data_IF_406972268182
#
_entry.id   IF_406972268182
#
_cell.length_a   1.000
_cell.length_b   1.000
_cell.length_c   1.000
_cell.angle_alpha   90.00
_cell.angle_beta   90.00
_cell.angle_gamma   90.00
#
_symmetry.space_group_name_H-M   'P 1'
#
loop_
_entity.id
_entity.type
_entity.pdbx_description
1 polymer ?
#
# COMPACT_ATOMS: atom_id res chain seq x y z
N UNK A 1 11.67 0.43 6.58
CA UNK A 1 11.82 0.72 5.46
C UNK A 1 10.95 1.37 4.84
N UNK A 2 10.98 2.53 4.83
CA UNK A 2 9.79 3.59 4.33
C UNK A 2 9.01 3.58 2.85
N UNK A 3 7.50 3.19 2.57
CA UNK A 3 6.86 3.50 1.56
C UNK A 3 5.64 4.46 1.29
N UNK A 4 5.92 5.18 0.18
CA UNK A 4 4.56 6.14 -0.01
C UNK A 4 3.99 6.04 -0.82
N UNK A 5 2.54 5.76 -1.05
CA UNK A 5 1.58 5.16 -1.82
C UNK A 5 0.26 6.78 -1.66
N UNK A 6 -0.03 6.18 -3.12
CA UNK A 6 -0.94 7.40 -3.89
C UNK A 6 -2.58 6.83 -3.72
N UNK A 7 -3.23 7.16 -2.88
CA UNK A 7 -4.59 6.54 -2.37
C UNK A 7 -5.29 7.06 -3.69
N UNK A 8 -6.44 5.84 -4.19
CA UNK A 8 -7.13 6.08 -5.35
C UNK A 8 -8.67 5.52 -4.50
N UNK A 9 -9.49 6.41 -4.41
CA UNK A 9 -11.15 5.85 -3.60
C UNK A 9 -11.44 4.87 -4.79
N UNK A 10 -11.64 4.31 -3.94
CA UNK A 10 -12.56 2.58 -4.39
C UNK A 10 -13.79 2.83 -5.04
N UNK A 11 -14.82 2.42 -6.11
CA UNK A 11 -16.03 2.12 -5.15
C UNK A 11 -16.63 1.51 -4.19
N UNK A 12 -17.43 1.97 -3.62
CA UNK A 12 -18.31 1.02 -2.71
C UNK A 12 -18.22 -0.05 -3.17
N UNK A 13 -17.75 -1.50 -2.79
CA UNK A 13 -17.57 -2.56 -3.39
C UNK A 13 -19.15 -3.39 -2.90
N UNK A 14 -19.93 -3.60 -3.88
CA UNK A 14 -21.31 -4.88 -3.22
C UNK A 14 -21.26 -5.64 -2.45
N UNK A 15 -19.68 -6.14 -2.16
CA UNK A 15 -19.73 -7.32 -1.15
C UNK A 15 -19.03 -6.83 -0.31
N UNK A 16 -18.86 -5.37 0.01
CA UNK A 16 -17.96 -4.95 1.67
C UNK A 16 -18.47 -3.92 2.65
N UNK A 17 -19.37 -4.03 3.22
CA UNK A 17 -20.32 -2.56 3.25
C UNK A 17 -19.16 -1.36 3.84
N UNK A 18 -18.04 -1.08 3.89
CA UNK A 18 -16.45 -0.63 4.21
C UNK A 18 -16.38 0.02 3.37
N UNK A 19 -15.86 1.88 3.42
CA UNK A 19 -14.88 2.23 2.00
C UNK A 19 -13.67 1.47 2.22
N UNK A 20 -13.73 1.09 1.16
CA UNK A 20 -12.09 0.36 0.93
C UNK A 20 -11.50 1.38 0.10
N UNK A 21 -9.95 1.58 -0.27
CA UNK A 21 -9.21 2.39 -0.70
C UNK A 21 -8.14 2.01 -1.84
N UNK A 22 -8.11 1.62 -3.05
CA UNK A 22 -7.18 1.34 -3.87
C UNK A 22 -5.26 2.11 -4.07
N UNK A 23 -4.29 1.21 -3.72
CA UNK A 23 -3.28 1.93 -4.57
C UNK A 23 -3.14 2.11 -5.88
N UNK A 24 -2.81 3.55 -6.55
CA UNK A 24 -2.46 3.32 -7.74
C UNK A 24 -0.84 3.40 -7.85
N UNK A 25 -0.39 3.58 -7.10
CA UNK A 25 1.27 4.02 -6.81
C UNK A 25 1.61 4.11 -5.68
N UNK A 26 2.89 3.32 -5.92
CA UNK A 26 3.61 2.95 -4.28
C UNK A 26 5.19 3.34 -4.56
N UNK A 27 5.65 4.05 -4.09
CA UNK A 27 7.44 3.99 -3.98
C UNK A 27 8.06 3.32 -2.77
N UNK A 28 9.00 2.95 -2.63
CA UNK A 28 10.14 2.30 -1.76
C UNK A 28 10.53 3.50 -1.72
N UNK A 29 11.64 3.76 -0.58
CA UNK A 29 12.57 4.69 -0.43
C UNK A 29 13.65 3.86 0.45
N UNK A 30 14.51 3.58 -0.14
CA UNK A 30 16.42 3.51 -0.28
C UNK A 30 16.69 4.57 0.12
N UNK A 31 17.95 4.50 0.45
CA UNK A 31 19.49 5.26 1.09
C UNK A 31 19.63 5.93 -0.66
N UNK A 32 19.42 5.01 -1.91
CA UNK A 32 20.05 5.52 -3.12
C UNK A 32 18.55 6.50 -4.12
N UNK A 33 17.63 6.35 -3.05
CA UNK A 33 16.12 7.45 -3.41
C UNK A 33 15.00 6.34 -3.46
N UNK A 34 14.04 7.26 -4.47
CA UNK A 34 12.88 6.01 -4.56
C UNK A 34 12.79 5.36 -5.78
N UNK A 35 12.25 4.08 -5.60
CA UNK A 35 12.17 2.96 -6.26
C UNK A 35 10.42 3.06 -6.29
N UNK A 36 9.81 2.94 -8.08
CA UNK A 36 8.79 2.53 -7.62
C UNK A 36 8.32 1.23 -8.16
N UNK A 37 7.58 0.84 -6.65
CA UNK A 37 7.07 -1.19 -6.49
C UNK A 37 5.53 -1.47 -6.80
N UNK A 38 4.94 -0.39 -7.57
CA UNK A 38 3.80 -0.59 -7.80
C UNK A 38 2.89 -1.97 -8.34
N UNK A 39 4.23 -2.54 -9.83
CA UNK A 39 4.39 -3.85 -10.11
C UNK A 39 4.32 -4.81 -9.26
N UNK A 40 4.48 -4.88 -7.93
CA UNK A 40 4.74 -5.90 -6.73
C UNK A 40 3.69 -5.92 -5.92
N UNK A 41 2.21 -5.08 -6.05
CA UNK A 41 0.77 -4.92 -5.48
C UNK A 41 -0.26 -5.05 -6.88
N UNK A 42 -1.12 -5.75 -5.98
CA UNK A 42 -2.50 -5.82 -6.98
C UNK A 42 -3.18 -4.26 -6.73
N UNK A 43 -3.60 -3.49 -7.70
CA UNK A 43 -3.99 -2.28 -7.65
C UNK A 43 -5.34 -2.65 -7.90
N UNK A 44 -6.04 -3.30 -8.44
CA UNK A 44 -7.50 -3.78 -8.08
C UNK A 44 -7.70 -4.40 -6.45
N UNK A 45 -6.86 -4.53 -5.69
CA UNK A 45 -6.75 -4.82 -4.24
C UNK A 45 -7.59 -3.55 -3.62
N UNK A 46 -8.66 -3.85 -2.56
CA UNK A 46 -9.55 -2.81 -1.71
C UNK A 46 -8.58 -2.80 -0.71
N UNK A 47 -7.87 -2.20 0.11
CA UNK A 47 -7.55 -2.00 1.78
C UNK A 47 -8.36 -1.06 1.57
N UNK A 48 -8.93 -1.72 3.50
CA UNK A 48 -9.71 -1.12 4.30
C UNK A 48 -8.91 -0.42 5.35
N UNK A 49 -7.73 -0.13 5.35
CA UNK A 49 -6.39 0.43 5.99
C UNK A 49 -4.90 0.53 5.84
N UNK A 50 -4.58 1.52 6.14
CA UNK A 50 -3.02 1.68 5.80
C UNK A 50 -2.35 0.42 6.55
N UNK A 51 -2.90 -0.14 7.90
CA UNK A 51 -2.25 -1.02 8.40
C UNK A 51 -2.42 -2.42 7.34
N UNK A 52 -3.33 -2.42 6.87
CA UNK A 52 -3.40 -3.72 5.95
C UNK A 52 -2.49 -3.60 4.71
N UNK A 53 -2.29 -2.42 4.19
CA UNK A 53 -1.07 -2.31 3.16
C UNK A 53 -0.09 -2.55 3.86
N UNK A 54 0.37 -1.97 4.89
CA UNK A 54 1.40 -1.72 5.80
C UNK A 54 1.63 -3.81 5.84
N UNK A 55 0.56 -4.94 5.90
CA UNK A 55 1.04 -6.07 6.22
C UNK A 55 1.11 -7.19 4.82
N UNK A 56 0.61 -6.18 4.43
CA UNK A 56 0.69 -6.97 2.53
C UNK A 56 2.08 -6.65 2.32
N UNK A 57 2.50 -5.31 2.38
CA UNK A 57 4.33 -4.99 1.94
C UNK A 57 4.99 -5.88 2.72
N UNK A 58 4.92 -6.03 4.04
CA UNK A 58 5.67 -6.37 5.09
C UNK A 58 5.83 -8.15 4.28
N UNK A 59 4.16 -8.82 3.89
CA UNK A 59 4.70 -10.26 3.43
C UNK A 59 5.30 -10.47 1.90
N UNK A 60 4.98 -9.24 0.98
CA UNK A 60 5.94 -9.47 -0.20
C UNK A 60 7.34 -8.93 -0.22
N UNK A 61 7.58 -8.65 0.99
CA UNK A 61 9.36 -8.16 0.84
C UNK A 61 9.84 -9.09 2.02
N UNK A 62 9.10 -10.13 2.47
CA UNK A 62 9.60 -11.00 3.46
C UNK A 62 10.20 -10.25 4.69
N UNK A 63 9.52 -9.22 5.08
CA UNK A 63 9.56 -8.02 6.13
C UNK A 63 8.57 -8.08 7.32
N UNK A 64 9.19 -7.92 8.73
CA UNK A 64 7.97 -7.72 9.55
C UNK A 64 7.36 -6.68 9.56
N UNK A 65 5.90 -6.77 9.99
CA UNK A 65 5.27 -5.25 9.84
C UNK A 65 6.19 -4.40 10.38
N UNK A 66 6.23 -4.25 11.70
CA UNK A 66 7.22 -3.21 12.34
C UNK A 66 8.03 -2.29 11.52
N UNK A 67 8.79 -3.90 10.56
CA UNK A 67 9.96 -2.84 9.71
C UNK A 67 9.28 -2.26 8.59
N UNK A 68 7.98 -2.20 8.43
CA UNK A 68 7.26 -1.41 7.16
C UNK A 68 6.76 -0.01 8.16
N UNK A 69 7.25 0.50 7.23
CA UNK A 69 6.24 2.17 7.21
C UNK A 69 5.90 2.52 6.12
N UNK A 70 4.62 3.20 6.09
CA UNK A 70 3.63 3.80 5.30
C UNK A 70 2.88 4.73 5.20
N UNK A 71 3.28 5.53 4.12
CA UNK A 71 2.77 6.75 4.18
C UNK A 71 1.90 7.51 3.16
N UNK A 72 1.14 7.96 3.44
CA UNK A 72 0.00 8.46 1.99
C UNK A 72 0.77 9.63 1.31
N UNK A 73 1.04 10.19 0.07
CA UNK A 73 1.30 11.14 -0.91
C UNK A 73 0.39 11.88 -0.55
N UNK A 74 0.31 13.17 0.11
CA UNK A 74 -0.67 14.85 -0.73
C UNK A 74 -0.75 14.82 -1.49
#
# INVERSE_FOLDING_TARGET
MLFEFTRREGAPSVFNDGTTFHVDRINRFGEAGSTDVSHLIDKSYGYHSSRELRWHLAERFGLTPNAVAVREAH
#
